data_IF_017697265450
#
_entry.id   IF_017697265450
#
_cell.length_a   1.000
_cell.length_b   1.000
_cell.length_c   1.000
_cell.angle_alpha   90.00
_cell.angle_beta   90.00
_cell.angle_gamma   90.00
#
_symmetry.space_group_name_H-M   'P 1'
#
loop_
_entity.id
_entity.type
_entity.pdbx_description
1 polymer ?
#
# COMPACT_ATOMS: atom_id res chain seq x y z
N UNK A 1 -3.28 6.48 26.65
CA UNK A 1 -1.82 6.61 25.82
C UNK A 1 -2.26 7.37 24.55
N UNK A 2 -2.11 7.67 23.34
CA UNK A 2 -2.32 7.91 22.06
C UNK A 2 -0.68 7.52 21.51
N UNK A 3 -0.72 6.13 20.84
CA UNK A 3 0.44 5.22 20.74
C UNK A 3 1.16 6.12 19.66
N UNK A 4 2.32 6.43 19.56
CA UNK A 4 2.74 7.38 18.69
C UNK A 4 2.92 7.06 16.87
N UNK A 5 2.57 5.14 16.88
CA UNK A 5 2.24 5.01 15.39
C UNK A 5 0.61 4.49 15.23
N UNK A 6 0.02 4.31 14.09
CA UNK A 6 -1.21 4.28 14.04
C UNK A 6 -1.03 2.68 14.06
N UNK A 7 -2.63 2.30 15.06
CA UNK A 7 -3.01 0.64 14.90
C UNK A 7 -3.66 0.53 13.76
N UNK A 8 -3.41 -0.75 12.57
CA UNK A 8 -4.55 -0.92 12.18
C UNK A 8 -5.85 -1.76 13.01
N UNK A 9 -6.94 -1.00 12.51
CA UNK A 9 -8.05 -0.97 13.28
C UNK A 9 -8.66 -2.21 12.80
N UNK A 10 -8.06 -2.94 12.22
CA UNK A 10 -8.87 -4.29 11.06
C UNK A 10 -7.75 -5.63 11.95
N UNK A 11 -6.95 -5.30 12.69
CA UNK A 11 -5.70 -6.04 12.68
C UNK A 11 -5.48 -7.14 13.67
N UNK A 12 -6.89 -7.80 14.18
CA UNK A 12 -7.11 -9.23 14.22
C UNK A 12 -7.51 -10.09 13.26
N UNK A 13 -8.11 -9.68 12.68
CA UNK A 13 -8.68 -10.52 11.39
C UNK A 13 -7.46 -10.95 10.06
N UNK A 14 -6.72 -9.71 9.96
CA UNK A 14 -5.50 -9.84 9.38
C UNK A 14 -4.53 -10.54 9.88
N UNK A 15 -4.16 -10.33 11.31
CA UNK A 15 -3.16 -11.12 11.87
C UNK A 15 -3.69 -12.90 11.56
N UNK A 16 -4.96 -13.25 11.97
CA UNK A 16 -5.47 -14.61 11.87
C UNK A 16 -5.08 -14.94 10.48
N UNK A 17 -5.68 -14.25 9.35
CA UNK A 17 -5.41 -14.23 7.61
C UNK A 17 -4.13 -14.66 7.78
N UNK A 18 -2.41 -14.26 8.26
CA UNK A 18 -1.56 -14.18 7.83
C UNK A 18 -1.16 -15.02 8.62
N UNK A 19 -1.31 -15.21 10.09
CA UNK A 19 -0.92 -16.74 10.41
C UNK A 19 -1.56 -18.66 10.06
N UNK A 20 -2.36 -17.96 9.03
CA UNK A 20 -3.04 -19.23 8.15
C UNK A 20 -2.49 -19.27 7.00
N UNK A 21 -1.39 -18.46 6.44
CA UNK A 21 -0.88 -18.51 5.31
C UNK A 21 0.60 -18.52 5.58
N UNK A 22 1.02 -20.00 5.08
CA UNK A 22 2.63 -20.14 5.66
C UNK A 22 3.65 -19.11 4.95
N UNK A 23 3.47 -18.83 3.57
CA UNK A 23 4.08 -17.80 2.33
C UNK A 23 4.46 -16.55 2.99
N UNK A 24 3.19 -15.91 3.73
CA UNK A 24 2.40 -14.50 4.57
C UNK A 24 3.69 -14.39 5.74
N UNK A 25 3.51 -15.83 6.35
CA UNK A 25 4.46 -15.80 7.61
C UNK A 25 5.99 -15.68 7.13
N UNK A 26 6.78 -16.35 6.14
CA UNK A 26 7.75 -16.72 5.67
C UNK A 26 8.10 -15.12 5.08
N UNK A 27 7.16 -14.66 4.51
CA UNK A 27 7.77 -13.20 3.53
C UNK A 27 7.95 -12.27 5.43
N UNK A 28 7.08 -12.02 6.30
CA UNK A 28 6.89 -11.52 7.09
C UNK A 28 8.59 -11.93 8.21
N UNK A 29 8.86 -12.68 8.46
CA UNK A 29 9.97 -13.43 8.80
C UNK A 29 10.89 -13.06 8.14
N UNK A 30 11.40 -13.46 6.87
CA UNK A 30 12.51 -12.87 6.18
C UNK A 30 12.77 -11.48 6.13
N UNK A 31 11.52 -10.67 5.71
CA UNK A 31 11.91 -9.48 5.89
C UNK A 31 12.23 -8.96 7.45
N UNK A 32 11.51 -9.07 7.95
CA UNK A 32 12.15 -8.70 9.73
C UNK A 32 13.82 -9.31 9.62
N UNK A 33 13.71 -10.30 9.06
CA UNK A 33 15.83 -10.48 9.37
C UNK A 33 16.42 -9.50 8.67
N UNK A 34 16.42 -9.45 7.34
CA UNK A 34 16.81 -8.59 6.60
C UNK A 34 16.89 -7.27 7.04
N UNK A 35 15.46 -6.52 7.18
CA UNK A 35 15.65 -4.99 8.15
C UNK A 35 16.98 -5.11 9.22
N UNK A 36 16.72 -6.17 9.77
CA UNK A 36 17.44 -6.48 11.18
C UNK A 36 18.76 -6.12 10.77
N UNK A 37 19.15 -7.46 9.85
CA UNK A 37 20.73 -7.47 9.52
C UNK A 37 21.15 -5.37 8.69
N UNK A 38 19.84 -5.21 8.03
CA UNK A 38 20.71 -3.82 7.65
C UNK A 38 20.67 -2.72 8.73
N UNK A 39 20.13 -3.03 9.61
CA UNK A 39 20.16 -1.93 10.56
C UNK A 39 21.01 -1.76 11.60
N UNK A 40 22.26 -2.37 10.97
CA UNK A 40 23.60 -2.53 11.56
C UNK A 40 24.29 -0.90 11.92
N UNK A 41 23.94 -0.49 11.57
CA UNK A 41 24.38 1.30 11.57
C UNK A 41 23.14 2.02 13.06
N UNK A 42 21.88 1.36 13.62
CA UNK A 42 21.85 1.51 14.63
C UNK A 42 22.22 1.48 15.44
N UNK A 43 23.46 1.05 16.19
CA UNK A 43 24.60 1.02 17.32
C UNK A 43 23.30 1.32 18.53
N UNK A 44 22.32 0.75 18.63
CA UNK A 44 22.47 0.72 20.57
C UNK A 44 22.78 -0.05 21.19
N UNK A 45 23.44 1.51 22.39
CA UNK A 45 24.54 0.38 23.39
C UNK A 45 23.40 -0.20 24.47
N UNK A 46 23.94 -1.86 24.68
CA UNK A 46 23.15 -2.20 25.93
C UNK A 46 22.17 -1.95 26.35
N UNK A 47 22.00 -0.70 27.32
CA UNK A 47 21.59 0.20 27.96
C UNK A 47 20.12 0.39 27.20
N UNK A 48 20.47 1.45 26.13
CA UNK A 48 19.81 1.86 25.23
C UNK A 48 18.29 0.62 24.66
N UNK A 49 19.21 -0.35 24.30
CA UNK A 49 18.16 -1.57 24.41
C UNK A 49 17.45 -2.08 25.43
N UNK A 50 18.04 -2.30 26.41
CA UNK A 50 17.13 -2.68 27.56
C UNK A 50 16.14 -1.56 27.83
N UNK A 51 16.56 -0.48 27.74
CA UNK A 51 15.41 0.51 28.23
C UNK A 51 14.45 0.30 26.64
N UNK A 52 14.38 0.50 26.00
CA UNK A 52 13.67 0.30 24.60
C UNK A 52 12.74 -0.91 25.18
N UNK A 53 13.15 -1.85 25.18
CA UNK A 53 12.59 -3.10 25.85
C UNK A 53 11.36 -2.71 26.59
N UNK A 54 12.23 -2.31 27.85
CA UNK A 54 11.42 -2.25 29.29
C UNK A 54 9.94 -0.98 29.05
N UNK A 55 10.04 0.21 27.68
CA UNK A 55 9.44 1.25 27.61
C UNK A 55 8.32 0.34 26.52
N UNK A 56 8.64 -0.47 25.97
CA UNK A 56 7.68 -0.90 25.08
C UNK A 56 6.86 -1.89 26.04
N UNK A 57 7.26 -2.69 26.43
CA UNK A 57 6.32 -3.70 27.83
C UNK A 57 5.65 -2.68 28.65
N UNK A 58 5.90 -1.61 29.34
CA UNK A 58 5.49 -1.01 30.14
C UNK A 58 4.30 0.08 28.92
N UNK A 59 4.54 0.99 28.04
CA UNK A 59 3.69 1.39 26.87
C UNK A 59 2.70 0.23 26.17
N UNK A 60 3.16 -0.49 26.03
CA UNK A 60 2.74 -1.70 25.47
C UNK A 60 2.48 -1.47 23.58
N UNK A 61 3.93 -1.25 23.28
CA UNK A 61 4.19 -0.37 21.92
C UNK A 61 5.26 -1.21 21.44
N UNK A 62 4.87 -1.98 20.58
CA UNK A 62 5.96 -2.99 19.75
C UNK A 62 6.55 -1.67 18.54
N UNK A 63 5.42 -1.16 18.28
CA UNK A 63 6.16 -0.04 16.76
C UNK A 63 7.33 0.49 17.11
N UNK A 64 7.25 1.05 18.53
CA UNK A 64 8.34 1.83 18.92
C UNK A 64 9.85 0.98 19.04
N UNK A 65 9.10 0.05 19.73
CA UNK A 65 10.57 -0.87 20.05
C UNK A 65 11.36 -1.63 18.52
N UNK A 66 10.42 -1.79 18.14
CA UNK A 66 11.29 -1.72 16.22
C UNK A 66 11.56 -0.95 15.30
N UNK A 67 11.15 0.04 15.27
CA UNK A 67 11.73 1.46 15.08
C UNK A 67 13.04 1.47 15.71
N UNK A 68 13.46 0.98 16.76
CA UNK A 68 14.86 1.15 17.55
C UNK A 68 15.44 0.31 17.02
N UNK A 69 15.28 -1.18 16.79
CA UNK A 69 15.94 -2.25 16.43
C UNK A 69 16.30 -2.57 15.48
N UNK A 70 15.13 -2.13 14.30
CA UNK A 70 15.68 -2.41 12.46
C UNK A 70 14.79 -1.06 11.73
N UNK A 71 14.55 0.00 12.57
CA UNK A 71 14.46 1.35 11.92
C UNK A 71 12.81 0.98 11.07
N UNK A 72 11.90 0.14 11.42
CA UNK A 72 10.36 0.34 10.79
C UNK A 72 9.78 -0.09 11.97
N UNK A 73 8.46 0.42 11.64
CA UNK A 73 7.15 0.11 12.60
C UNK A 73 6.33 -1.17 12.35
N UNK A 74 5.78 -2.21 13.36
CA UNK A 74 4.88 -3.06 13.03
C UNK A 74 4.34 -3.49 11.46
N UNK A 75 3.28 -1.61 11.40
CA UNK A 75 3.09 -1.25 9.91
C UNK A 75 3.97 -1.33 9.00
N UNK A 76 5.08 -0.57 8.77
CA UNK A 76 5.94 -0.74 8.14
C UNK A 76 6.31 -2.23 7.49
N UNK A 77 6.56 -2.99 8.46
CA UNK A 77 7.07 -4.64 8.13
C UNK A 77 6.42 -5.08 7.39
N UNK A 78 4.49 -5.03 7.98
CA UNK A 78 3.63 -5.68 7.23
C UNK A 78 3.26 -4.89 6.08
N UNK A 79 3.57 -3.98 5.32
CA UNK A 79 3.57 -2.77 4.13
C UNK A 79 4.29 -3.63 3.12
N UNK A 80 5.66 -3.87 4.13
CA UNK A 80 7.02 -3.89 3.11
C UNK A 80 6.44 -5.44 2.49
N UNK A 81 6.47 -6.50 3.84
CA UNK A 81 6.13 -7.51 3.13
C UNK A 81 4.87 -8.03 2.50
N UNK A 82 4.25 -6.65 1.93
CA UNK A 82 2.94 -7.11 0.94
C UNK A 82 2.09 -8.15 1.99
N UNK A 83 1.30 -7.39 2.89
CA UNK A 83 0.80 -8.07 3.69
C UNK A 83 -0.42 -7.74 3.98
N UNK A 84 -0.05 -6.23 3.49
CA UNK A 84 -1.48 -5.25 4.09
C UNK A 84 -1.32 -4.09 2.50
N UNK A 85 -2.64 -4.02 1.67
CA UNK A 85 -2.69 -3.14 1.28
C UNK A 85 -2.33 -1.64 1.62
N UNK A 86 -1.66 -0.73 0.25
CA UNK A 86 -1.69 0.71 0.58
C UNK A 86 -2.44 1.69 0.97
N UNK A 87 -2.15 2.59 1.59
CA UNK A 87 -3.91 3.46 1.69
C UNK A 87 -3.51 4.39 0.40
N UNK A 88 -4.93 4.92 0.30
CA UNK A 88 -4.88 6.31 -1.28
C UNK A 88 -4.31 7.47 -0.78
N UNK A 89 -5.04 7.55 0.39
CA UNK A 89 -4.36 8.81 1.38
C UNK A 89 -3.96 8.90 2.91
N UNK A 90 -2.71 9.06 3.58
CA UNK A 90 -2.52 8.86 4.54
C UNK A 90 -2.67 10.11 5.07
N UNK A 91 -3.34 10.50 5.99
CA UNK A 91 -2.99 12.06 6.62
C UNK A 91 -2.55 13.19 5.83
N UNK A 92 -3.75 12.97 4.86
CA UNK A 92 -4.13 14.29 3.89
C UNK A 92 -2.91 14.16 2.71
N UNK A 93 -1.50 13.25 2.81
CA UNK A 93 -0.93 12.48 1.94
C UNK A 93 -1.32 11.35 0.55
N UNK A 94 -1.77 11.66 -0.39
CA UNK A 94 -2.33 11.48 -1.69
C UNK A 94 -1.00 10.29 -2.39
N UNK A 95 -1.38 9.08 -2.44
CA UNK A 95 -0.56 7.98 -2.76
C UNK A 95 -1.02 6.87 -3.48
N UNK A 96 -1.39 6.45 -4.57
CA UNK A 96 -0.56 7.18 -6.04
C UNK A 96 -0.97 8.46 -5.96
N UNK A 97 -0.32 9.40 -6.69
CA UNK A 97 -0.37 10.58 -7.16
C UNK A 97 -0.71 10.40 -8.70
N UNK A 98 -2.12 10.37 -8.95
CA UNK A 98 -2.63 10.66 -10.24
C UNK A 98 -1.97 11.72 -11.19
N UNK A 99 -1.67 10.97 -12.52
CA UNK A 99 -0.64 12.07 -13.48
C UNK A 99 -1.22 12.43 -14.41
N UNK A 100 -2.70 11.73 -15.15
CA UNK A 100 -3.08 11.81 -15.74
C UNK A 100 -4.82 12.74 -15.59
N UNK A 101 -5.62 13.24 -16.04
CA UNK A 101 -7.38 13.23 -16.05
C UNK A 101 -7.68 11.85 -16.79
N UNK A 102 -9.58 12.36 -16.96
CA UNK A 102 -9.88 11.21 -17.14
C UNK A 102 -10.06 11.16 -18.63
N UNK A 103 -9.50 12.07 -19.33
CA UNK A 103 -8.88 11.91 -20.81
C UNK A 103 -7.84 12.02 -21.38
N UNK A 104 -7.02 11.19 -20.37
CA UNK A 104 -5.62 10.57 -20.46
C UNK A 104 -4.60 11.47 -20.44
N UNK A 105 -5.23 12.99 -20.09
CA UNK A 105 -4.10 14.31 -20.80
C UNK A 105 -3.59 14.56 -19.63
N UNK A 106 -2.15 15.21 -19.34
CA UNK A 106 -1.67 15.48 -18.38
C UNK A 106 -1.58 16.28 -17.94
N UNK A 107 -2.07 16.37 -15.92
CA UNK A 107 -2.31 17.34 -14.58
C UNK A 107 -1.19 18.65 -15.28
N UNK A 108 -1.08 19.44 -15.24
CA UNK A 108 -0.45 20.48 -15.70
C UNK A 108 0.44 20.93 -14.07
N UNK A 109 -0.06 20.50 -12.69
CA UNK A 109 0.16 20.90 -11.72
C UNK A 109 1.47 19.85 -10.77
N UNK A 110 1.54 18.49 -11.56
CA UNK A 110 2.28 17.89 -10.86
C UNK A 110 3.52 17.87 -11.33
N UNK A 111 4.54 17.87 -9.85
CA UNK A 111 6.16 18.69 -10.31
C UNK A 111 6.75 17.83 -10.79
N UNK A 112 6.14 16.21 -10.39
CA UNK A 112 7.10 14.62 -11.15
C UNK A 112 6.55 14.60 -12.39
N UNK A 113 5.51 15.23 -13.28
CA UNK A 113 5.78 15.07 -14.33
C UNK A 113 7.00 15.33 -15.65
N UNK A 114 7.87 16.04 -15.25
CA UNK A 114 9.08 15.80 -15.67
C UNK A 114 9.68 14.16 -15.66
N UNK A 115 9.88 14.19 -14.51
CA UNK A 115 10.42 12.70 -15.04
C UNK A 115 9.78 11.83 -15.94
N UNK A 116 8.49 11.76 -16.60
CA UNK A 116 7.91 10.85 -17.29
C UNK A 116 8.72 10.88 -18.78
N UNK A 117 8.69 10.06 -18.91
CA UNK A 117 10.04 10.14 -20.48
C UNK A 117 8.46 10.13 -21.79
N UNK A 118 9.14 10.16 -22.52
CA UNK A 118 8.28 10.25 -24.11
C UNK A 118 7.55 8.99 -23.90
N UNK A 119 8.47 8.20 -24.12
CA UNK A 119 8.41 6.76 -23.87
C UNK A 119 7.24 6.18 -23.28
N UNK A 120 7.36 6.17 -21.57
CA UNK A 120 6.31 5.99 -20.78
C UNK A 120 4.57 6.68 -21.21
N UNK A 121 4.99 8.03 -21.88
CA UNK A 121 3.45 8.70 -21.90
C UNK A 121 2.64 8.29 -23.33
N UNK A 122 4.10 7.52 -24.54
CA UNK A 122 3.30 6.95 -25.41
C UNK A 122 2.22 5.66 -25.04
N UNK A 123 3.44 4.96 -24.47
CA UNK A 123 2.81 3.35 -24.25
C UNK A 123 1.74 3.35 -23.31
N UNK A 124 1.71 4.26 -22.64
CA UNK A 124 0.08 4.73 -21.48
C UNK A 124 -0.76 5.58 -22.58
N UNK A 125 -0.63 5.86 -23.24
CA UNK A 125 -1.83 6.10 -24.54
C UNK A 125 -2.45 5.42 -25.64
N UNK A 126 -0.93 4.15 -25.74
CA UNK A 126 -1.71 3.34 -26.72
C UNK A 126 -2.66 2.14 -25.70
N UNK A 127 -2.36 2.20 -24.20
CA UNK A 127 -3.10 1.51 -23.39
C UNK A 127 -4.31 2.09 -23.55
N UNK A 128 -4.43 3.34 -23.33
CA UNK A 128 -5.65 3.92 -23.28
C UNK A 128 -6.87 4.16 -24.17
N UNK A 129 -5.80 3.86 -25.43
CA UNK A 129 -6.71 3.83 -26.78
C UNK A 129 -7.25 2.67 -27.11
N UNK A 130 -6.34 1.57 -26.02
CA UNK A 130 -7.00 0.11 -26.48
C UNK A 130 -8.00 -0.49 -24.88
N UNK A 131 -8.03 0.15 -24.73
CA UNK A 131 -8.91 0.18 -23.03
C UNK A 131 -10.21 -0.22 -23.38
N UNK A 132 -10.26 -1.40 -22.88
CA UNK A 132 -12.49 -1.77 -22.80
C UNK A 132 -13.06 -1.30 -22.28
N UNK A 133 -14.62 -0.16 -22.46
CA UNK A 133 -15.19 0.35 -21.74
C UNK A 133 -15.84 -0.06 -20.70
N UNK A 134 -14.86 -0.26 -19.53
CA UNK A 134 -15.52 -1.07 -18.52
C UNK A 134 -15.94 -0.38 -17.22
N UNK A 135 -17.47 -0.78 -17.19
CA UNK A 135 -18.26 0.80 -16.08
C UNK A 135 -17.41 0.90 -14.79
N UNK A 136 -17.28 1.98 -14.23
CA UNK A 136 -16.36 2.12 -13.13
C UNK A 136 -14.96 1.56 -12.88
N UNK A 137 -14.80 1.79 -14.04
CA UNK A 137 -13.49 1.65 -14.04
C UNK A 137 -12.54 2.73 -14.42
N UNK A 138 -11.41 3.09 -14.29
CA UNK A 138 -9.85 4.06 -14.80
C UNK A 138 -8.62 3.54 -14.48
N UNK A 139 -8.14 3.71 -15.95
CA UNK A 139 -6.44 3.49 -16.02
C UNK A 139 -6.40 4.97 -16.03
N UNK A 140 -5.27 5.41 -15.14
CA UNK A 140 -4.24 6.64 -14.99
C UNK A 140 -2.90 6.25 -15.30
N UNK A 141 -2.06 7.47 -15.69
CA UNK A 141 -0.53 7.65 -15.15
C UNK A 141 -0.58 7.87 -13.62
N UNK A 142 0.65 7.15 -12.82
CA UNK A 142 0.52 7.07 -11.94
C UNK A 142 1.50 7.85 -11.35
N UNK A 143 2.48 8.42 -10.06
CA UNK A 143 3.12 7.90 -9.38
C UNK A 143 3.14 7.53 -8.13
N UNK A 144 3.74 6.54 -7.97
CA UNK A 144 3.43 5.88 -6.93
C UNK A 144 5.43 5.68 -5.65
N UNK A 145 4.77 5.58 -4.20
CA UNK A 145 5.82 5.56 -3.54
C UNK A 145 5.94 4.68 -2.31
N UNK A 146 6.50 4.15 -1.71
CA UNK A 146 6.13 4.14 -0.53
C UNK A 146 6.75 4.97 0.53
N UNK A 147 6.48 4.77 1.86
CA UNK A 147 7.16 5.74 3.31
C UNK A 147 7.66 4.95 3.91
N UNK A 148 9.08 5.36 4.27
CA UNK A 148 9.81 4.96 5.71
C UNK A 148 9.81 6.11 6.59
N UNK A 149 9.78 5.27 7.54
CA UNK A 149 9.57 6.23 9.05
C UNK A 149 10.75 6.46 9.40
N UNK A 150 11.61 7.55 10.22
CA UNK A 150 12.60 7.63 10.75
C UNK A 150 12.54 8.92 11.61
N UNK A 151 12.72 8.42 13.53
CA UNK A 151 13.20 9.29 14.31
C UNK A 151 14.21 10.13 14.29
N UNK A 152 13.46 11.19 14.33
CA UNK A 152 14.79 12.50 13.99
C UNK A 152 15.12 12.82 15.36
N UNK A 153 14.01 12.61 16.66
CA UNK A 153 14.74 13.01 18.06
C UNK A 153 13.45 11.93 18.57
N UNK A 154 13.85 11.90 19.87
CA UNK A 154 12.59 10.61 20.34
C UNK A 154 11.42 10.86 20.37
N UNK A 155 10.62 11.99 19.99
CA UNK A 155 9.67 12.37 20.26
C UNK A 155 8.73 12.75 18.58
N UNK A 156 9.89 12.82 17.48
CA UNK A 156 9.16 13.00 16.57
C UNK A 156 9.83 12.58 15.15
N UNK A 157 8.64 11.80 14.32
CA UNK A 157 8.55 11.12 13.43
C UNK A 157 9.07 11.46 11.95
N UNK A 158 9.82 11.54 11.64
CA UNK A 158 10.12 11.85 9.97
C UNK A 158 9.90 10.96 9.02
N UNK A 159 8.66 11.44 8.46
CA UNK A 159 8.42 10.37 7.07
C UNK A 159 8.61 10.42 5.81
N UNK A 160 9.97 9.38 5.17
CA UNK A 160 10.16 10.01 4.01
C UNK A 160 9.37 9.03 2.79
N UNK A 161 9.58 9.53 1.32
CA UNK A 161 9.45 9.03 0.25
C UNK A 161 10.64 7.94 0.06
N UNK A 162 10.10 6.75 0.05
CA UNK A 162 11.15 5.53 -0.73
C UNK A 162 10.48 4.84 -1.77
N UNK A 163 11.34 4.35 -2.74
CA UNK A 163 10.38 3.42 -4.07
C UNK A 163 9.30 4.10 -4.88
N UNK A 164 10.48 5.39 -4.92
CA UNK A 164 9.39 6.66 -6.04
C UNK A 164 9.84 5.49 -7.51
N UNK A 165 8.04 5.77 -8.10
CA UNK A 165 7.92 5.32 -9.15
C UNK A 165 6.59 5.71 -9.95
N UNK A 166 6.95 5.75 -11.48
CA UNK A 166 6.01 5.92 -12.11
C UNK A 166 5.52 4.52 -13.02
N UNK A 167 4.25 4.59 -13.13
CA UNK A 167 3.68 3.41 -13.18
C UNK A 167 2.44 3.37 -13.84
N UNK A 168 1.44 2.76 -14.29
CA UNK A 168 0.07 2.60 -14.50
C UNK A 168 -0.26 2.00 -13.64
N UNK A 169 -1.59 2.98 -13.26
CA UNK A 169 -2.94 2.80 -12.02
C UNK A 169 -4.43 2.56 -12.67
N UNK A 170 -4.55 1.23 -12.01
CA UNK A 170 -5.96 0.87 -12.43
C UNK A 170 -6.66 0.91 -11.46
N UNK A 171 -7.72 1.60 -11.34
CA UNK A 171 -9.18 2.40 -10.27
C UNK A 171 -10.30 1.69 -10.38
N UNK A 172 -10.57 0.60 -9.73
CA UNK A 172 -11.51 0.06 -9.48
C UNK A 172 -12.96 0.49 -8.52
N UNK A 173 -13.78 1.59 -9.38
CA UNK A 173 -14.68 1.85 -8.13
C UNK A 173 -15.88 1.13 -7.76
N UNK A 174 -16.01 1.51 -6.52
CA UNK A 174 -17.37 1.15 -5.64
C UNK A 174 -18.29 1.67 -5.36
N UNK A 175 -19.34 1.03 -5.65
CA UNK A 175 -20.27 1.85 -5.44
C UNK A 175 -20.50 2.40 -3.90
N UNK A 176 -21.78 3.64 -3.65
CA UNK A 176 -21.80 4.29 -2.14
C UNK A 176 -22.37 3.27 -1.37
N UNK A 177 -23.43 1.88 -1.79
CA UNK A 177 -24.11 0.99 -1.08
C UNK A 177 -23.05 0.01 -0.56
N UNK A 178 -21.96 -0.14 -0.81
CA UNK A 178 -20.46 -0.61 0.08
C UNK A 178 -20.14 -0.83 1.46
N UNK A 179 -20.00 0.90 0.98
CA UNK A 179 -19.91 1.84 2.03
C UNK A 179 -21.32 1.61 3.51
N UNK A 180 -22.12 1.78 3.05
CA UNK A 180 -23.49 1.66 3.66
C UNK A 180 -23.94 0.40 4.37
N UNK A 181 -23.55 -0.81 3.41
CA UNK A 181 -23.92 -1.86 3.86
C UNK A 181 -23.07 -3.10 3.83
N UNK A 182 -21.96 -2.64 4.10
CA UNK A 182 -20.61 -3.72 4.66
C UNK A 182 -19.78 -2.92 5.63
N UNK A 183 -19.46 -4.08 6.73
CA UNK A 183 -18.47 -3.87 7.51
C UNK A 183 -17.21 -3.76 6.90
N UNK A 184 -16.47 -2.27 7.09
CA UNK A 184 -15.08 -2.05 5.99
C UNK A 184 -14.12 -3.56 6.70
N UNK A 185 -14.34 -4.29 7.56
CA UNK A 185 -13.20 -5.25 7.60
C UNK A 185 -13.65 -5.91 6.97
N UNK A 186 -14.54 -6.51 6.45
CA UNK A 186 -15.06 -7.66 5.35
C UNK A 186 -14.63 -6.91 4.28
N UNK A 187 -14.59 -5.86 3.59
CA UNK A 187 -14.23 -6.14 2.09
C UNK A 187 -13.28 -5.62 2.12
N UNK A 188 -12.34 -5.31 3.65
CA UNK A 188 -10.65 -5.13 3.54
C UNK A 188 -10.36 -6.90 3.55
N UNK A 189 -10.97 -7.68 4.60
CA UNK A 189 -10.85 -9.01 4.17
C UNK A 189 -10.42 -9.63 3.14
N UNK A 190 -11.59 -9.31 2.46
CA UNK A 190 -11.47 -9.73 0.27
C UNK A 190 -10.86 -9.15 -0.03
N UNK A 191 -10.21 -7.85 0.26
CA UNK A 191 -8.93 -7.05 -0.52
C UNK A 191 -7.99 -7.61 -0.62
N UNK A 192 -7.75 -7.98 1.40
CA UNK A 192 -6.26 -8.99 1.50
C UNK A 192 -6.44 -10.57 0.52
N UNK A 193 -7.19 -11.05 0.29
CA UNK A 193 -6.97 -11.93 -0.16
C UNK A 193 -6.74 -12.12 -1.64
N UNK A 194 -7.09 -11.14 -2.34
CA UNK A 194 -7.27 -10.55 -3.88
C UNK A 194 -5.51 -10.21 -3.86
N UNK A 195 -5.22 -9.30 -2.85
CA UNK A 195 -3.78 -8.71 -3.29
C UNK A 195 -2.37 -9.98 -2.59
N UNK A 196 -3.11 -10.90 -1.91
CA UNK A 196 -2.11 -12.57 -1.99
C UNK A 196 -2.23 -12.63 -3.57
N UNK A 197 -3.24 -12.98 -4.03
CA UNK A 197 -3.39 -13.16 -5.38
C UNK A 197 -2.51 -12.59 -6.21
N UNK A 198 -2.66 -10.99 -6.27
CA UNK A 198 -1.22 -10.00 -6.75
C UNK A 198 -0.15 -10.70 -6.70
N UNK A 199 0.40 -10.60 -5.25
CA UNK A 199 1.90 -11.16 -5.01
C UNK A 199 2.23 -12.33 -6.02
N UNK A 200 1.18 -13.38 -5.78
CA UNK A 200 1.37 -14.72 -6.94
C UNK A 200 1.10 -14.21 -7.97
N UNK A 201 0.68 -13.55 -8.44
CA UNK A 201 1.14 -13.61 -10.01
C UNK A 201 1.99 -12.50 -10.64
N UNK A 202 1.60 -10.99 -10.35
CA UNK A 202 2.18 -9.86 -10.30
C UNK A 202 3.18 -9.40 -9.25
N UNK A 203 4.21 -10.27 -8.72
CA UNK A 203 5.17 -9.72 -7.54
C UNK A 203 5.86 -8.38 -8.00
N UNK A 204 5.80 -7.10 -6.76
CA UNK A 204 5.86 -5.82 -7.21
C UNK A 204 4.57 -5.03 -7.68
N UNK A 205 3.90 -5.55 -7.63
CA UNK A 205 2.83 -4.30 -8.25
C UNK A 205 2.20 -4.04 -6.51
N UNK A 206 1.67 -2.70 -6.48
CA UNK A 206 0.91 -2.32 -5.25
C UNK A 206 -0.64 -2.62 -5.10
N UNK A 207 -1.58 -3.23 -4.37
CA UNK A 207 -2.94 -3.59 -4.18
C UNK A 207 -3.06 -2.04 -2.90
N UNK A 208 -4.34 -1.23 -3.57
CA UNK A 208 -4.52 0.09 -3.16
C UNK A 208 -5.60 0.08 -2.39
N UNK A 209 -6.25 0.22 -0.87
CA UNK A 209 -7.47 0.35 -0.45
C UNK A 209 -7.35 0.98 1.33
N UNK A 210 -8.47 1.97 1.41
CA UNK A 210 -8.22 2.72 2.73
C UNK A 210 -7.40 3.80 2.24
N UNK A 211 -8.57 4.78 3.36
CA UNK A 211 -7.96 6.11 3.57
C UNK A 211 -7.58 6.31 5.08
N UNK A 212 -6.99 6.99 5.52
CA UNK A 212 -6.51 7.81 7.05
C UNK A 212 -6.59 9.15 6.71
N UNK A 213 -7.62 9.67 7.35
CA UNK A 213 -7.60 11.19 7.69
C UNK A 213 -6.95 11.86 8.55
N UNK A 214 -7.17 13.28 7.77
CA UNK A 214 -5.72 13.88 9.00
C UNK A 214 -6.43 13.77 10.42
N UNK A 215 -7.32 13.50 11.22
CA UNK A 215 -7.25 12.64 12.95
C UNK A 215 -7.03 11.66 13.33
N UNK A 216 -6.09 10.92 11.81
CA UNK A 216 -5.74 9.97 12.14
C UNK A 216 -6.58 8.47 11.97
N UNK A 217 -8.05 8.80 12.18
CA UNK A 217 -9.10 7.69 11.93
C UNK A 217 -8.43 6.88 10.25
N UNK A 218 -9.27 5.18 10.48
CA UNK A 218 -9.37 4.56 9.09
C UNK A 218 -10.73 4.87 8.28
N UNK A 219 -10.85 5.20 7.41
CA UNK A 219 -12.15 5.14 6.59
C UNK A 219 -11.96 4.08 5.14
N UNK A 220 -12.99 3.90 4.64
CA UNK A 220 -13.22 3.27 3.83
C UNK A 220 -12.60 3.92 2.57
N UNK A 221 -12.27 3.00 1.63
CA UNK A 221 -12.29 4.04 -0.06
C UNK A 221 -13.23 3.56 -0.66
N UNK A 222 -14.10 4.38 -1.41
CA UNK A 222 -14.75 4.34 -2.63
C UNK A 222 -14.01 3.32 -3.72
N UNK A 223 -12.82 3.28 -3.89
CA UNK A 223 -12.38 2.18 -4.77
C UNK A 223 -10.68 1.42 -4.16
N UNK A 224 -10.83 0.76 -4.97
CA UNK A 224 -9.53 -0.60 -5.18
C UNK A 224 -8.79 0.38 -6.39
N UNK A 225 -7.30 0.12 -5.92
CA UNK A 225 -6.30 0.54 -7.24
C UNK A 225 -5.38 -0.87 -7.02
N UNK A 226 -4.82 -0.73 -8.03
CA UNK A 226 -3.67 -1.81 -8.80
C UNK A 226 -2.87 -0.84 -9.34
N UNK A 227 -1.68 -0.65 -9.10
CA UNK A 227 0.00 -0.31 -9.36
C UNK A 227 0.64 -0.66 -9.70
N UNK A 228 1.29 -0.76 -11.26
CA UNK A 228 2.34 -1.72 -11.54
C UNK A 228 3.20 -0.33 -12.32
N UNK A 229 4.37 -0.43 -11.58
CA UNK A 229 5.26 0.28 -11.71
C UNK A 229 6.08 0.09 -12.95
N UNK A 230 6.31 0.79 -14.00
CA UNK A 230 6.88 0.77 -15.15
C UNK A 230 8.47 0.35 -15.09
N UNK A 231 9.01 0.51 -13.71
CA UNK A 231 10.32 -0.21 -13.01
C UNK A 231 10.27 -2.28 -13.77
N UNK A 232 9.31 -2.76 -13.40
CA UNK A 232 9.11 -3.82 -13.14
C UNK A 232 8.46 -4.31 -14.37
N UNK A 233 6.92 -4.00 -15.04
CA UNK A 233 5.94 -4.20 -15.57
C UNK A 233 5.93 -3.49 -17.51
N UNK A 234 7.03 -2.69 -17.65
CA UNK A 234 7.24 -2.41 -18.82
C UNK A 234 7.46 -3.09 -19.73
N UNK A 235 7.95 -4.62 -19.64
CA UNK A 235 8.01 -5.44 -21.15
C UNK A 235 6.97 -5.75 -21.43
N UNK A 236 6.32 -6.43 -20.57
CA UNK A 236 4.85 -7.28 -20.93
C UNK A 236 3.52 -6.21 -20.25
N UNK A 237 3.34 -5.15 -20.88
CA UNK A 237 2.50 -4.05 -20.13
C UNK A 237 1.21 -4.75 -19.99
N UNK A 238 1.13 -4.58 -21.34
CA UNK A 238 -0.21 -5.24 -21.71
C UNK A 238 -1.19 -6.52 -20.96
N UNK A 239 -0.17 -7.56 -21.33
CA UNK A 239 -0.40 -8.78 -20.30
C UNK A 239 -0.59 -8.60 -19.30
N UNK A 240 0.20 -7.40 -18.48
CA UNK A 240 0.38 -7.22 -16.63
C UNK A 240 -1.05 -7.11 -16.34
N UNK A 241 -1.79 -5.78 -17.27
CA UNK A 241 -2.71 -4.87 -17.17
C UNK A 241 -3.68 -6.23 -16.97
N UNK A 242 -3.78 -6.82 -18.33
CA UNK A 242 -4.83 -8.26 -18.34
C UNK A 242 -5.10 -8.86 -17.25
N UNK A 243 -3.50 -9.17 -16.56
CA UNK A 243 -3.58 -9.83 -15.71
C UNK A 243 -4.27 -9.24 -14.19
N UNK A 244 -3.97 -8.28 -14.06
CA UNK A 244 -4.45 -6.54 -12.97
C UNK A 244 -5.79 -6.80 -12.39
N UNK A 245 -6.05 -6.75 -14.44
CA UNK A 245 -7.57 -6.53 -14.60
C UNK A 245 -8.83 -7.71 -13.94
N UNK A 246 -7.95 -8.81 -13.89
CA UNK A 246 -9.20 -10.08 -13.40
C UNK A 246 -8.86 -10.27 -12.24
N UNK A 247 -7.48 -9.66 -11.01
CA UNK A 247 -7.61 -9.42 -9.99
C UNK A 247 -8.74 -8.35 -9.48
N UNK A 248 -8.29 -7.17 -9.87
CA UNK A 248 -9.47 -6.17 -9.45
C UNK A 248 -10.65 -6.33 -9.91
N UNK A 249 -11.26 -6.74 -10.67
CA UNK A 249 -12.51 -7.07 -11.24
C UNK A 249 -13.35 -8.49 -10.46
N UNK A 250 -12.37 -9.04 -9.83
CA UNK A 250 -12.72 -9.96 -9.18
C UNK A 250 -13.13 -9.32 -7.93
N UNK A 251 -11.89 -8.55 -7.16
CA UNK A 251 -11.85 -8.37 -6.42
C UNK A 251 -13.98 -7.76 -6.02
N UNK A 252 -13.38 -6.85 -6.78
CA UNK A 252 -14.76 -5.83 -6.75
C UNK A 252 -15.95 -6.52 -7.19
N UNK A 253 -15.84 -7.48 -7.99
CA UNK A 253 -17.40 -8.48 -8.01
C UNK A 253 -17.45 -9.31 -6.49
N UNK A 254 -16.47 -9.62 -6.13
CA UNK A 254 -16.71 -10.20 -4.81
C UNK A 254 -17.36 -9.67 -3.61
N UNK A 255 -16.86 -8.45 -3.54
CA UNK A 255 -17.36 -7.39 -2.70
C UNK A 255 -18.76 -7.40 -2.85
N UNK A 256 -19.22 -6.72 -4.24
CA UNK A 256 -20.53 -6.61 -4.58
C UNK A 256 -21.52 -7.66 -4.41
N UNK A 257 -21.09 -9.34 -4.32
CA UNK A 257 -22.08 -9.87 -4.20
C UNK A 257 -22.68 -10.24 -2.80
N UNK A 258 -21.51 -9.23 -1.76
CA UNK A 258 -22.44 -9.29 -0.25
C UNK A 258 -23.41 -8.54 -0.16
N UNK A 259 -24.24 -7.22 -1.47
CA UNK A 259 -25.09 -6.55 -1.65
C UNK A 259 -26.18 -6.73 -2.17
N UNK A 260 -25.67 -7.86 -2.84
CA UNK A 260 -27.27 -8.87 -3.57
C UNK A 260 -27.79 -9.33 -2.84
#
# INVERSE_FOLDING_TARGET
METIFPREENAEHIFKKILENNDACERLRELFYEEFANSGDRDLSEKQFVKALFDAYQNRDLSAFLMGICGNSMFDLLRNAFLIPMRFNDKGVTNPVRLTDAEGELIKQTSVNKQISQKQYKMFQQILDQADDIPDYEICLAYGFREKHDYRNKNEINTMKIGEHIGILLLFKLPKEVKEMIEDNEVYSIVWDFMMRLEEQLPRAFMYYGVMDENKFEQQSSEIGIFLPFRHFEHQLEKNIEQANGIGLGCRERILTMIK
#
